data_IF_603525392991
#
_entry.id   IF_603525392991
#
_cell.length_a   1.000
_cell.length_b   1.000
_cell.length_c   1.000
_cell.angle_alpha   90.00
_cell.angle_beta   90.00
_cell.angle_gamma   90.00
#
_symmetry.space_group_name_H-M   'P 1'
#
loop_
_entity.id
_entity.type
_entity.pdbx_description
1 polymer ?
#
# COMPACT_ATOMS: atom_id res chain seq x y z
N UNK A 1 1.97 -73.12 -24.76
CA UNK A 1 2.15 -71.70 -25.16
C UNK A 1 2.15 -70.89 -24.05
N UNK A 2 2.50 -69.91 -23.75
CA UNK A 2 3.16 -69.26 -22.70
C UNK A 2 2.58 -67.61 -23.31
N UNK A 3 1.52 -67.16 -22.87
CA UNK A 3 1.03 -65.80 -23.39
C UNK A 3 1.83 -64.40 -22.02
N UNK A 4 2.97 -64.15 -22.84
CA UNK A 4 3.00 -62.37 -21.86
C UNK A 4 2.29 -61.49 -22.35
N UNK A 5 1.84 -61.09 -20.77
CA UNK A 5 1.17 -59.55 -20.87
C UNK A 5 1.97 -58.72 -20.77
N UNK A 6 2.09 -57.90 -21.91
CA UNK A 6 2.92 -56.38 -21.39
C UNK A 6 2.24 -55.53 -20.68
N UNK A 7 2.67 -55.37 -19.59
CA UNK A 7 2.05 -53.99 -18.93
C UNK A 7 3.13 -52.54 -19.37
N UNK A 8 1.90 -51.84 -20.23
CA UNK A 8 2.58 -50.60 -20.54
C UNK A 8 2.78 -49.27 -19.13
N UNK A 9 3.25 -49.26 -18.67
CA UNK A 9 3.77 -47.72 -17.83
C UNK A 9 3.17 -46.67 -18.45
N UNK A 10 2.11 -45.87 -18.04
CA UNK A 10 2.10 -44.81 -18.74
C UNK A 10 2.78 -43.92 -17.26
N UNK A 11 3.85 -43.12 -17.81
CA UNK A 11 4.61 -42.20 -16.79
C UNK A 11 3.71 -41.04 -17.43
N UNK A 12 2.85 -40.45 -16.31
CA UNK A 12 2.68 -39.05 -16.14
C UNK A 12 3.86 -37.86 -15.91
N UNK A 13 4.20 -37.83 -16.84
CA UNK A 13 5.31 -36.32 -16.15
C UNK A 13 4.31 -35.27 -15.79
N UNK A 14 4.04 -34.99 -14.53
CA UNK A 14 2.96 -33.78 -14.18
C UNK A 14 4.69 -32.69 -14.10
N UNK A 15 4.71 -32.07 -14.78
CA UNK A 15 5.58 -30.34 -14.93
C UNK A 15 4.93 -29.53 -13.94
N UNK A 16 5.81 -29.29 -13.05
CA UNK A 16 4.88 -27.87 -11.67
C UNK A 16 4.95 -27.00 -13.36
N UNK A 17 3.61 -26.51 -13.31
CA UNK A 17 3.72 -25.03 -13.68
C UNK A 17 4.28 -24.15 -12.82
N UNK A 18 5.60 -23.57 -12.89
CA UNK A 18 5.87 -22.62 -12.19
C UNK A 18 5.41 -21.21 -12.42
N UNK A 19 4.10 -20.95 -11.96
CA UNK A 19 3.38 -19.73 -11.76
C UNK A 19 4.67 -18.87 -11.53
N UNK A 20 5.24 -18.37 -12.85
CA UNK A 20 6.41 -17.02 -12.23
C UNK A 20 4.30 -15.94 -11.86
N UNK A 21 4.73 -14.95 -10.90
CA UNK A 21 4.16 -14.06 -10.77
C UNK A 21 4.41 -12.99 -11.49
N UNK A 22 3.85 -12.43 -12.95
CA UNK A 22 4.43 -11.51 -13.86
C UNK A 22 4.28 -10.54 -13.02
N UNK A 23 5.35 -9.97 -12.87
CA UNK A 23 4.99 -8.29 -11.94
C UNK A 23 4.82 -7.53 -13.55
N UNK A 24 3.24 -7.77 -13.48
CA UNK A 24 2.61 -7.03 -14.66
C UNK A 24 3.01 -5.18 -14.73
N UNK A 25 3.64 -4.72 -14.76
CA UNK A 25 4.11 -3.43 -14.77
C UNK A 25 2.65 -2.58 -15.36
N UNK A 26 1.75 -1.92 -14.23
CA UNK A 26 0.73 -1.11 -14.52
C UNK A 26 1.09 0.05 -15.20
N UNK A 27 -0.54 0.41 -16.10
CA UNK A 27 -0.33 1.24 -16.85
C UNK A 27 -1.48 2.40 -16.68
N UNK A 28 -1.89 3.19 -16.20
CA UNK A 28 -2.87 4.14 -15.92
C UNK A 28 -3.17 4.40 -16.93
N UNK A 29 -4.13 4.68 -17.55
CA UNK A 29 -5.21 4.71 -18.93
C UNK A 29 -6.02 5.97 -18.88
N UNK A 30 -6.47 6.43 -17.96
CA UNK A 30 -7.80 7.58 -17.52
C UNK A 30 -7.97 8.25 -16.08
N UNK A 31 -8.54 9.28 -16.02
CA UNK A 31 -9.20 9.05 -14.89
C UNK A 31 -10.52 9.58 -15.06
N UNK A 32 -10.86 9.79 -14.01
CA UNK A 32 -12.75 10.20 -13.59
C UNK A 32 -12.69 10.91 -12.17
N UNK A 33 -12.93 12.37 -12.20
CA UNK A 33 -12.71 13.28 -10.88
C UNK A 33 -14.34 13.29 -10.52
N UNK A 34 -14.83 13.39 -9.23
CA UNK A 34 -16.00 13.79 -8.92
C UNK A 34 -15.59 14.53 -7.41
N UNK A 35 -15.67 16.11 -7.45
CA UNK A 35 -15.18 17.02 -6.44
C UNK A 35 -13.80 16.88 -5.92
N UNK A 36 -13.59 16.42 -4.69
CA UNK A 36 -12.34 16.21 -4.50
C UNK A 36 -12.06 14.89 -4.48
N UNK A 37 -12.52 13.85 -5.10
CA UNK A 37 -12.04 12.37 -5.29
C UNK A 37 -11.54 12.24 -6.74
N UNK A 38 -10.58 11.68 -6.92
CA UNK A 38 -9.61 11.43 -8.46
C UNK A 38 -9.41 10.07 -8.65
N UNK A 39 -9.87 9.22 -9.40
CA UNK A 39 -9.94 7.83 -9.18
C UNK A 39 -8.98 7.64 -10.50
N UNK A 40 -8.05 6.86 -10.69
CA UNK A 40 -7.29 6.76 -11.36
C UNK A 40 -7.82 4.83 -12.02
N UNK A 41 -7.53 5.03 -13.78
CA UNK A 41 -8.05 4.07 -14.30
C UNK A 41 -6.91 2.90 -15.04
N UNK A 42 -6.75 1.77 -14.80
CA UNK A 42 -5.51 1.07 -15.09
C UNK A 42 -6.05 0.19 -16.56
N UNK A 43 -5.28 -0.42 -17.07
CA UNK A 43 -4.83 -1.26 -17.64
C UNK A 43 -5.48 -2.72 -17.37
N UNK A 44 -5.43 -3.16 -16.63
CA UNK A 44 -5.81 -4.59 -16.09
C UNK A 44 -7.10 -4.13 -14.98
N UNK A 45 -7.84 -3.29 -15.16
CA UNK A 45 -8.78 -3.18 -14.47
C UNK A 45 -8.96 -2.68 -13.12
N UNK A 46 -7.75 -2.52 -12.81
CA UNK A 46 -7.35 -2.04 -11.28
C UNK A 46 -7.60 -0.76 -11.24
N UNK A 47 -8.13 -0.06 -9.63
CA UNK A 47 -8.13 1.30 -9.89
C UNK A 47 -7.29 1.99 -8.62
N UNK A 48 -6.54 3.49 -8.64
CA UNK A 48 -6.25 4.19 -7.78
C UNK A 48 -6.57 5.02 -7.50
N UNK A 49 -7.77 5.18 -6.44
CA UNK A 49 -8.42 6.28 -5.96
C UNK A 49 -7.60 7.44 -5.07
N UNK A 50 -7.96 8.52 -5.38
CA UNK A 50 -7.42 9.61 -4.25
C UNK A 50 -8.11 10.43 -4.05
N UNK A 51 -8.78 10.66 -2.67
CA UNK A 51 -9.53 11.35 -2.03
C UNK A 51 -8.91 12.77 -0.72
N UNK A 52 -9.25 13.97 -1.41
CA UNK A 52 -8.38 15.15 -0.60
C UNK A 52 -8.97 15.27 0.88
N UNK A 53 -8.99 15.57 1.67
CA UNK A 53 -8.78 16.08 2.80
C UNK A 53 -9.41 17.03 3.34
N UNK A 54 -7.86 17.54 3.21
CA UNK A 54 -7.35 18.91 3.67
C UNK A 54 -6.39 18.93 2.34
N UNK A 55 -5.45 20.03 2.38
CA UNK A 55 -4.72 20.57 1.76
C UNK A 55 -3.14 19.75 2.04
N UNK A 56 -2.91 18.74 2.93
CA UNK A 56 -1.95 18.26 3.13
C UNK A 56 -2.32 16.26 3.36
N UNK A 57 -3.91 16.03 3.70
CA UNK A 57 -4.08 14.40 4.06
C UNK A 57 -4.94 14.57 3.01
N UNK A 58 -4.27 13.14 2.44
CA UNK A 58 -4.72 12.21 1.12
C UNK A 58 -5.08 10.81 1.74
N UNK A 59 -6.42 10.27 1.36
CA UNK A 59 -7.03 9.56 1.71
C UNK A 59 -6.74 8.27 -0.14
N UNK A 60 -5.69 7.11 0.26
CA UNK A 60 -5.37 6.65 -1.09
C UNK A 60 -6.14 5.14 -1.14
N UNK A 61 -6.58 4.39 -1.92
CA UNK A 61 -7.41 3.44 -2.03
C UNK A 61 -6.83 2.57 -3.32
N UNK A 62 -6.30 1.70 -3.26
CA UNK A 62 -5.84 0.81 -4.53
C UNK A 62 -6.89 -0.49 -4.72
N UNK A 63 -7.35 -0.61 -5.38
CA UNK A 63 -8.15 -1.44 -5.94
C UNK A 63 -7.97 -2.41 -6.93
N UNK A 64 -7.35 -3.56 -7.22
CA UNK A 64 -6.59 -4.49 -7.77
C UNK A 64 -7.69 -5.13 -8.85
N UNK A 65 -8.91 -4.99 -8.60
CA UNK A 65 -10.22 -5.14 -9.36
C UNK A 65 -11.19 -4.05 -9.97
N UNK A 66 -10.84 -2.95 -9.62
CA UNK A 66 -11.45 -1.69 -9.77
C UNK A 66 -12.74 -1.43 -9.38
N UNK A 67 -13.14 -2.30 -8.09
CA UNK A 67 -13.78 -1.82 -6.95
C UNK A 67 -14.06 -1.05 -5.81
N UNK A 68 -14.61 -0.24 -6.22
CA UNK A 68 -14.32 1.08 -4.85
C UNK A 68 -15.64 1.24 -3.95
N UNK A 69 -16.10 0.16 -4.19
CA UNK A 69 -17.58 -0.17 -3.33
C UNK A 69 -17.17 -0.45 -2.02
N UNK A 70 -16.57 0.42 -0.92
CA UNK A 70 -16.54 0.31 0.18
C UNK A 70 -17.96 0.16 0.99
N UNK A 71 -18.30 -0.92 2.16
CA UNK A 71 -19.73 -0.99 2.27
C UNK A 71 -19.66 -0.02 4.05
N UNK A 72 -18.54 -0.20 4.21
CA UNK A 72 -18.25 0.69 5.71
C UNK A 72 -17.59 1.48 5.70
N UNK A 73 -17.75 2.79 6.85
CA UNK A 73 -17.56 3.41 7.06
C UNK A 73 -16.14 3.41 8.07
N UNK A 74 -15.05 3.61 7.96
CA UNK A 74 -14.08 3.10 8.84
C UNK A 74 -14.57 4.02 10.32
N UNK A 75 -14.31 3.12 11.33
CA UNK A 75 -14.23 3.53 12.55
C UNK A 75 -12.98 4.08 13.70
N UNK A 76 -11.91 4.49 12.61
CA UNK A 76 -11.29 5.45 13.15
C UNK A 76 -11.36 6.55 12.31
N UNK A 77 -12.21 7.22 11.15
CA UNK A 77 -11.87 8.00 10.64
C UNK A 77 -13.06 9.08 11.18
N UNK A 78 -13.31 10.36 11.19
CA UNK A 78 -14.14 10.96 11.15
C UNK A 78 -14.41 11.44 9.62
N UNK A 79 -15.29 10.96 8.83
CA UNK A 79 -15.65 11.25 7.38
C UNK A 79 -16.23 13.25 7.05
N UNK A 80 -15.63 13.82 8.14
CA UNK A 80 -16.05 15.26 8.07
C UNK A 80 -14.93 15.99 6.94
N UNK A 81 -15.24 17.17 6.32
CA UNK A 81 -14.42 17.76 5.68
C UNK A 81 -13.71 19.00 6.24
N UNK A 82 -12.14 18.34 6.25
CA UNK A 82 -11.16 18.78 7.76
C UNK A 82 -10.52 20.56 7.19
N UNK A 83 -10.75 21.17 6.07
CA UNK A 83 -10.57 22.31 5.70
C UNK A 83 -11.17 22.36 4.13
N UNK A 84 -11.39 23.69 3.85
CA UNK A 84 -11.86 23.89 2.30
C UNK A 84 -10.64 23.63 1.49
N UNK A 85 -10.50 22.34 0.77
CA UNK A 85 -9.25 22.12 -0.22
C UNK A 85 -9.51 23.48 -1.50
N UNK A 86 -10.40 23.99 -1.77
CA UNK A 86 -11.03 24.89 -2.96
C UNK A 86 -11.42 23.52 -3.84
N UNK A 87 -11.15 24.29 -4.95
CA UNK A 87 -11.56 23.53 -6.34
C UNK A 87 -9.93 22.42 -6.77
N UNK A 88 -10.22 21.39 -6.86
CA UNK A 88 -9.00 20.59 -7.60
C UNK A 88 -9.29 20.18 -8.50
N UNK A 89 -7.49 20.42 -9.27
CA UNK A 89 -7.63 20.54 -10.88
C UNK A 89 -6.44 19.49 -10.79
N UNK A 90 -7.04 18.63 -12.18
CA UNK A 90 -5.78 17.28 -12.29
C UNK A 90 -5.41 17.75 -13.93
N UNK A 91 -4.16 18.22 -13.35
CA UNK A 91 -3.03 18.69 -14.59
C UNK A 91 -2.57 17.51 -15.41
N UNK A 92 -3.36 16.66 -16.44
CA UNK A 92 -2.48 15.56 -17.84
C UNK A 92 -1.58 16.00 -18.53
N UNK A 93 -0.22 15.43 -17.84
CA UNK A 93 0.76 15.54 -19.08
C UNK A 93 1.00 14.00 -19.69
N UNK A 94 2.16 14.33 -20.39
CA UNK A 94 2.33 13.20 -21.70
C UNK A 94 2.39 11.37 -20.56
N UNK A 95 3.33 11.98 -19.31
CA UNK A 95 3.97 10.85 -18.59
C UNK A 95 3.31 10.52 -17.45
N UNK A 96 2.37 11.65 -16.97
CA UNK A 96 1.58 11.67 -15.62
C UNK A 96 0.76 12.70 -15.55
N UNK A 97 -0.23 12.37 -14.15
CA UNK A 97 -0.57 13.29 -13.98
C UNK A 97 -0.85 14.05 -12.80
N UNK A 98 -1.16 15.20 -12.62
CA UNK A 98 -0.43 16.06 -11.55
C UNK A 98 -1.81 16.66 -10.75
N UNK A 99 -1.78 16.92 -9.45
CA UNK A 99 -2.96 17.49 -8.21
C UNK A 99 -2.10 18.45 -7.74
N UNK A 100 -2.63 19.23 -7.33
CA UNK A 100 -2.07 20.24 -6.68
C UNK A 100 -3.09 20.78 -5.45
N UNK A 101 -2.41 21.13 -4.24
CA UNK A 101 -3.08 21.73 -3.07
C UNK A 101 -2.09 22.91 -2.88
N UNK A 102 -2.34 23.48 -1.63
CA UNK A 102 -1.54 24.58 -0.69
C UNK A 102 0.09 24.18 -0.31
N UNK A 103 -0.06 22.53 -0.30
CA UNK A 103 0.78 22.22 0.62
C UNK A 103 1.46 20.56 0.18
N UNK A 104 0.98 20.36 -1.20
CA UNK A 104 1.38 19.02 -1.56
C UNK A 104 1.02 18.97 -3.35
N UNK A 105 2.48 18.87 -3.53
CA UNK A 105 2.25 18.37 -5.33
C UNK A 105 1.48 16.51 -5.18
N UNK A 106 0.94 15.78 -6.00
CA UNK A 106 0.63 14.62 -6.40
C UNK A 106 0.63 14.16 -7.54
N UNK A 107 1.62 13.20 -7.59
CA UNK A 107 1.93 12.75 -8.98
C UNK A 107 1.96 11.63 -9.06
N UNK A 108 0.82 11.09 -10.22
CA UNK A 108 0.77 9.54 -10.56
C UNK A 108 1.24 9.43 -12.18
N UNK A 109 2.26 8.07 -12.14
CA UNK A 109 2.77 8.33 -13.11
C UNK A 109 1.76 7.70 -14.02
N UNK A 110 2.12 7.37 -15.53
CA UNK A 110 1.27 6.72 -16.23
C UNK A 110 2.14 5.34 -16.80
N UNK A 111 3.07 5.28 -16.86
CA UNK A 111 4.06 4.08 -17.26
C UNK A 111 5.15 3.68 -16.68
N UNK A 112 5.48 2.81 -15.63
CA UNK A 112 5.02 2.31 -14.73
C UNK A 112 3.86 3.20 -13.67
N UNK A 113 2.90 2.59 -13.05
CA UNK A 113 1.54 3.18 -12.62
C UNK A 113 2.80 4.11 -11.57
N UNK A 114 2.78 4.99 -10.80
CA UNK A 114 3.40 5.01 -9.58
C UNK A 114 2.98 6.34 -9.01
N UNK A 115 2.61 6.36 -7.27
CA UNK A 115 2.18 7.47 -6.99
C UNK A 115 3.64 8.20 -6.47
N UNK A 116 3.48 9.42 -6.21
CA UNK A 116 4.37 10.16 -5.52
C UNK A 116 4.06 11.21 -4.92
N UNK A 117 4.37 11.66 -3.84
CA UNK A 117 3.83 13.14 -3.06
C UNK A 117 4.85 13.99 -2.33
N UNK A 118 5.11 14.94 -3.23
CA UNK A 118 5.90 16.20 -3.07
C UNK A 118 5.33 16.91 -2.32
N UNK A 119 5.98 17.59 -1.21
CA UNK A 119 5.68 19.32 -0.57
C UNK A 119 5.64 20.52 -0.99
N UNK A 120 5.32 21.37 -0.87
CA UNK A 120 5.08 23.08 -1.63
C UNK A 120 6.27 23.71 -2.13
N UNK A 121 7.39 23.05 -1.70
CA UNK A 121 8.74 23.22 -2.23
C UNK A 121 9.77 21.78 -2.88
N UNK A 122 8.65 20.95 -3.31
CA UNK A 122 9.32 20.25 -4.45
C UNK A 122 9.91 18.91 -3.80
N UNK A 123 9.93 18.70 -2.41
CA UNK A 123 10.85 18.20 -1.72
C UNK A 123 9.86 16.86 -1.86
N UNK A 124 10.32 15.91 -2.16
CA UNK A 124 10.18 14.10 -2.22
C UNK A 124 9.47 13.63 -0.74
N UNK A 125 8.62 13.77 -0.28
CA UNK A 125 7.93 13.02 0.89
C UNK A 125 7.53 11.60 1.15
N UNK A 126 6.96 11.08 0.00
CA UNK A 126 6.44 9.92 -0.16
C UNK A 126 6.36 8.98 -1.84
N UNK A 127 6.87 7.93 -1.64
CA UNK A 127 7.01 7.81 -3.34
C UNK A 127 6.61 6.32 -3.15
N UNK A 128 5.68 5.42 -4.15
CA UNK A 128 5.67 4.07 -4.20
C UNK A 128 7.04 3.54 -4.79
N UNK A 129 7.56 2.41 -4.52
CA UNK A 129 8.59 1.85 -5.33
C UNK A 129 8.81 0.70 -6.58
N UNK A 130 9.23 1.96 -7.42
CA UNK A 130 9.28 1.27 -8.57
C UNK A 130 7.89 0.43 -9.24
N UNK A 131 8.59 -1.11 -9.53
CA UNK A 131 7.33 -1.62 -10.15
C UNK A 131 6.30 -2.57 -9.59
N UNK A 132 6.83 -2.17 -8.12
CA UNK A 132 6.21 -3.05 -6.77
C UNK A 132 5.45 -1.94 -6.28
N UNK A 133 5.07 -1.30 -6.29
CA UNK A 133 3.76 -0.08 -5.66
C UNK A 133 2.73 -0.70 -4.93
N UNK A 134 1.89 -1.28 -5.58
CA UNK A 134 1.06 -2.24 -5.49
C UNK A 134 0.85 -3.36 -6.18
N UNK A 135 0.89 -4.54 -4.83
CA UNK A 135 0.85 -5.67 -5.18
C UNK A 135 -0.21 -6.46 -5.06
N UNK A 136 -1.36 -7.32 -5.78
CA UNK A 136 -2.18 -8.12 -4.99
C UNK A 136 -1.88 -9.44 -5.62
N UNK A 137 -1.80 -10.39 -4.46
CA UNK A 137 -1.57 -12.12 -4.54
C UNK A 137 -3.34 -12.88 -3.49
N UNK A 138 -3.71 -12.50 -4.44
CA UNK A 138 -5.38 -13.51 -4.44
C UNK A 138 -5.81 -12.52 -2.94
N UNK A 139 -6.42 -12.57 -2.22
CA UNK A 139 -6.44 -11.66 -1.17
C UNK A 139 -5.76 -10.77 -0.23
N UNK A 140 -4.27 -11.28 -0.53
CA UNK A 140 -3.60 -10.12 -0.05
C UNK A 140 -3.15 -9.41 -0.38
N UNK A 141 -3.12 -8.15 -0.28
CA UNK A 141 -2.33 -6.60 -1.00
C UNK A 141 -1.36 -6.59 0.09
N UNK A 142 -0.51 -5.57 -1.05
CA UNK A 142 1.11 -5.35 -0.64
C UNK A 142 1.31 -4.03 -1.24
N UNK A 143 1.64 -2.80 0.00
CA UNK A 143 2.51 -1.51 -0.40
C UNK A 143 3.63 -1.79 -0.72
N UNK A 144 4.83 -1.21 -1.52
CA UNK A 144 5.85 -1.22 -1.02
C UNK A 144 6.30 0.50 -1.71
N UNK A 145 6.91 0.84 -0.92
CA UNK A 145 7.50 2.07 -0.99
C UNK A 145 8.80 2.35 -0.67
N UNK A 146 9.36 3.44 -1.98
CA UNK A 146 10.68 3.77 -1.23
C UNK A 146 11.39 4.28 0.31
N UNK A 147 11.98 3.37 0.33
CA UNK A 147 12.97 3.60 2.02
C UNK A 147 14.14 4.42 1.85
N UNK A 148 14.56 5.43 2.08
CA UNK A 148 15.80 6.39 1.94
C UNK A 148 16.98 6.08 2.49
N UNK A 149 18.08 6.10 2.62
CA UNK A 149 18.95 5.67 3.52
C UNK A 149 18.78 6.56 5.02
N UNK A 150 18.61 7.56 5.45
CA UNK A 150 18.28 8.36 5.88
C UNK A 150 16.95 7.99 6.73
N UNK A 151 15.89 7.85 6.30
CA UNK A 151 14.04 7.59 6.86
C UNK A 151 14.45 6.73 8.41
N UNK A 152 13.55 7.24 8.92
CA UNK A 152 13.61 6.63 10.42
C UNK A 152 11.73 6.69 10.32
N UNK A 153 11.48 5.70 11.31
CA UNK A 153 9.64 5.65 11.33
C UNK A 153 9.76 5.64 12.81
N UNK A 154 8.43 6.42 13.18
CA UNK A 154 8.37 6.01 14.58
C UNK A 154 6.65 6.14 14.76
N UNK A 155 6.32 5.79 15.82
CA UNK A 155 4.60 5.38 16.12
C UNK A 155 4.62 3.68 15.73
N UNK A 156 3.62 2.82 15.35
CA UNK A 156 2.75 1.88 15.98
C UNK A 156 2.32 1.59 17.41
N UNK A 157 2.05 2.60 17.83
CA UNK A 157 1.54 2.57 19.36
C UNK A 157 2.29 2.07 19.99
N UNK A 158 1.89 0.92 21.31
CA UNK A 158 2.43 0.38 22.49
C UNK A 158 2.89 -1.41 21.62
N UNK A 159 4.46 -0.72 21.27
CA UNK A 159 5.00 -1.99 20.69
C UNK A 159 6.66 -1.95 21.10
N UNK A 160 6.83 -2.88 21.49
CA UNK A 160 8.48 -3.09 22.72
C UNK A 160 9.25 -2.77 21.33
N UNK A 161 10.65 -2.91 22.15
CA UNK A 161 11.36 -2.63 21.21
C UNK A 161 11.95 -1.06 21.41
N UNK A 162 12.86 -0.85 20.21
CA UNK A 162 13.23 0.39 19.92
C UNK A 162 12.37 1.50 19.56
N UNK A 163 12.59 3.00 19.41
CA UNK A 163 11.85 3.98 19.86
C UNK A 163 11.81 3.82 17.63
N UNK A 164 12.42 3.86 16.86
CA UNK A 164 13.03 3.70 15.91
C UNK A 164 12.47 2.86 14.92
N UNK A 165 11.61 2.15 14.60
CA UNK A 165 11.29 1.19 14.10
C UNK A 165 11.79 0.48 12.56
N UNK A 166 12.70 1.68 12.26
CA UNK A 166 13.75 1.33 11.21
C UNK A 166 14.10 -0.42 11.28
N UNK A 167 14.31 -1.46 10.40
CA UNK A 167 15.08 -2.46 10.34
C UNK A 167 14.13 -3.53 11.38
N UNK A 168 12.45 -2.95 12.00
CA UNK A 168 11.75 -3.88 12.32
C UNK A 168 10.60 -4.29 11.42
N UNK A 169 9.99 -5.29 11.94
CA UNK A 169 8.34 -5.80 11.59
C UNK A 169 7.61 -5.76 12.69
N UNK A 170 5.97 -5.14 12.41
CA UNK A 170 5.34 -5.23 13.39
C UNK A 170 3.90 -5.78 12.97
N UNK A 171 3.08 -6.61 13.60
CA UNK A 171 1.90 -7.20 12.95
C UNK A 171 0.77 -6.05 14.10
N UNK A 172 -0.04 -5.61 13.48
CA UNK A 172 -1.23 -5.19 13.81
C UNK A 172 -2.28 -6.25 14.48
N UNK A 173 -2.07 -6.84 15.37
CA UNK A 173 -3.02 -7.71 15.83
C UNK A 173 -3.19 -7.52 17.93
N UNK A 174 -3.99 -7.73 18.26
CA UNK A 174 -4.13 -7.91 19.80
C UNK A 174 -4.17 -8.77 20.07
N UNK A 175 -2.96 -9.32 21.24
CA UNK A 175 -2.35 -10.48 22.29
C UNK A 175 -2.41 -10.33 23.53
N UNK A 176 -2.90 -10.85 24.07
CA UNK A 176 -2.47 -10.90 25.52
C UNK A 176 -1.13 -11.87 25.49
N UNK A 177 -0.53 -10.78 26.48
CA UNK A 177 1.05 -11.53 25.90
C UNK A 177 1.83 -11.07 27.93
N UNK A 178 1.66 -11.92 29.38
CA UNK A 178 1.73 -11.35 30.29
C UNK A 178 3.34 -11.30 30.22
N UNK A 179 4.26 -10.72 30.73
CA UNK A 179 5.47 -11.23 30.93
C UNK A 179 6.21 -10.74 29.63
N UNK A 180 6.04 -9.68 28.87
CA UNK A 180 6.42 -9.72 26.76
C UNK A 180 7.75 -9.48 27.16
N UNK A 181 8.89 -9.74 26.10
CA UNK A 181 9.94 -9.67 25.77
C UNK A 181 10.09 -7.85 25.19
N UNK A 182 11.43 -7.02 25.16
CA UNK A 182 11.33 -6.41 24.43
C UNK A 182 11.11 -6.73 22.91
N UNK A 183 11.42 -7.96 22.71
CA UNK A 183 11.49 -8.51 21.01
C UNK A 183 9.80 -9.48 20.70
N UNK A 184 9.07 -9.05 21.63
CA UNK A 184 7.56 -9.56 21.72
C UNK A 184 6.91 -8.93 20.21
N UNK A 185 6.31 -9.62 19.25
CA UNK A 185 5.06 -9.15 19.05
C UNK A 185 4.34 -10.15 18.60
N UNK A 186 2.91 -9.94 18.34
CA UNK A 186 2.37 -8.79 18.66
C UNK A 186 1.79 -8.76 20.06
N UNK A 187 1.42 -7.82 20.12
CA UNK A 187 1.15 -6.98 21.71
C UNK A 187 -0.56 -6.68 21.79
N UNK A 188 -0.94 -6.07 22.93
CA UNK A 188 -2.04 -5.85 23.36
C UNK A 188 -2.87 -4.74 22.70
N UNK A 189 -2.48 -3.70 22.11
CA UNK A 189 -2.86 -2.75 21.17
C UNK A 189 -2.11 -2.58 19.59
N UNK A 190 -2.95 -2.32 18.76
CA UNK A 190 -2.98 -2.36 17.34
C UNK A 190 -3.16 -1.04 17.29
N UNK A 191 -2.02 0.48 16.73
CA UNK A 191 -2.10 1.28 16.12
C UNK A 191 -1.65 1.34 15.07
N UNK A 192 -2.28 1.07 13.64
CA UNK A 192 -1.59 1.19 12.18
C UNK A 192 -0.99 2.49 12.12
N UNK A 193 -0.40 3.05 12.54
CA UNK A 193 -0.32 4.62 12.33
C UNK A 193 1.07 5.00 12.84
N UNK A 194 2.08 5.12 11.87
CA UNK A 194 3.51 5.48 11.79
C UNK A 194 3.73 6.95 11.26
N UNK A 195 4.81 7.86 11.54
CA UNK A 195 5.54 8.79 11.78
C UNK A 195 6.80 8.70 10.36
N UNK A 196 7.18 9.55 9.52
CA UNK A 196 8.86 9.45 9.14
C UNK A 196 9.34 10.72 9.86
N UNK A 197 10.66 10.53 10.03
CA UNK A 197 11.09 11.82 9.81
C UNK A 197 11.44 13.16 8.49
N UNK A 198 10.78 12.49 7.40
CA UNK A 198 10.25 13.05 6.35
C UNK A 198 9.50 13.77 6.54
N UNK A 199 8.86 13.76 7.35
CA UNK A 199 7.69 14.91 7.84
C UNK A 199 6.08 14.44 7.04
N UNK A 200 6.01 12.97 7.57
CA UNK A 200 4.67 12.73 6.87
C UNK A 200 4.38 11.58 7.45
N UNK A 201 2.82 11.23 7.61
CA UNK A 201 2.73 9.91 8.75
C UNK A 201 1.54 8.98 7.26
N UNK A 202 1.81 7.61 7.94
CA UNK A 202 1.13 6.73 7.28
C UNK A 202 0.06 6.26 8.45
N UNK A 203 -1.44 6.18 7.97
CA UNK A 203 -2.40 5.53 8.86
C UNK A 203 -2.97 4.02 7.60
N UNK A 204 -2.89 3.04 8.07
CA UNK A 204 -3.57 1.67 7.47
C UNK A 204 -5.09 1.54 7.59
N UNK A 205 -5.89 2.09 6.94
CA UNK A 205 -7.22 1.74 7.48
C UNK A 205 -8.23 0.24 6.99
N UNK A 206 -7.44 -0.89 8.20
CA UNK A 206 -7.82 -2.13 7.62
C UNK A 206 -7.88 -2.64 8.88
N UNK A 207 -8.87 -3.74 9.10
CA UNK A 207 -9.20 -4.11 10.39
C UNK A 207 -8.17 -5.37 10.82
N UNK A 208 -8.08 -5.98 9.11
CA UNK A 208 -7.32 -7.77 9.70
C UNK A 208 -6.04 -7.76 10.43
N UNK A 209 -5.01 -8.81 10.52
CA UNK A 209 -3.73 -8.69 11.03
C UNK A 209 -3.16 -8.04 9.98
N UNK A 210 -2.56 -6.76 10.27
CA UNK A 210 -1.65 -6.12 9.19
C UNK A 210 -0.36 -6.23 9.51
N UNK A 211 0.45 -6.51 8.50
CA UNK A 211 1.95 -6.30 8.85
C UNK A 211 3.15 -5.22 8.45
N UNK A 212 3.71 -4.46 9.05
CA UNK A 212 4.64 -3.66 8.39
C UNK A 212 5.97 -3.90 8.59
N UNK A 213 6.58 -3.74 7.65
CA UNK A 213 7.83 -4.44 7.32
C UNK A 213 9.06 -3.07 7.23
N UNK A 214 10.12 -2.23 8.11
CA UNK A 214 10.50 -1.15 7.99
C UNK A 214 11.71 -1.28 7.39
N UNK A 215 11.83 -1.98 6.20
CA UNK A 215 13.27 -2.62 5.48
C UNK A 215 14.07 -3.53 5.80
N UNK A 216 13.49 -4.61 6.56
CA UNK A 216 13.41 -6.37 6.82
C UNK A 216 13.75 -6.91 5.34
N UNK A 217 13.18 -6.44 4.79
CA UNK A 217 13.29 -7.71 3.45
C UNK A 217 14.38 -7.11 2.47
N UNK A 218 14.32 -5.45 2.43
CA UNK A 218 15.45 -4.60 1.78
C UNK A 218 15.94 -3.21 2.28
N UNK A 219 16.74 -2.95 1.88
CA UNK A 219 17.48 -1.74 1.94
C UNK A 219 16.64 -0.64 1.14
N UNK A 220 16.18 -0.89 0.27
CA UNK A 220 15.58 0.38 -0.79
C UNK A 220 14.21 0.42 -0.52
N UNK A 221 13.52 -0.15 0.07
CA UNK A 221 11.60 0.17 0.25
C UNK A 221 11.23 -0.46 1.93
N UNK A 222 10.40 -0.37 2.22
CA UNK A 222 9.50 -0.53 3.12
C UNK A 222 8.40 -1.04 2.65
N UNK A 223 7.50 -1.67 3.14
CA UNK A 223 6.04 -2.31 3.06
C UNK A 223 5.17 -2.45 4.20
N UNK A 224 3.77 -2.14 3.85
CA UNK A 224 2.79 -2.70 4.99
C UNK A 224 2.08 -3.35 4.06
N UNK A 225 1.29 -4.27 4.74
CA UNK A 225 0.45 -5.61 4.02
C UNK A 225 -1.19 -5.71 4.96
N UNK A 226 -1.88 -6.27 4.23
CA UNK A 226 -3.07 -6.87 4.66
C UNK A 226 -3.50 -8.37 3.79
N UNK A 227 -3.64 -9.21 5.10
CA UNK A 227 -3.95 -10.64 4.30
C UNK A 227 -5.31 -10.49 3.32
N UNK A 228 -6.16 -9.64 3.63
CA UNK A 228 -7.76 -9.24 3.03
C UNK A 228 -8.17 -7.86 3.50
N UNK A 229 -9.62 -7.71 3.20
CA UNK A 229 -10.30 -6.91 2.87
C UNK A 229 -9.29 -5.04 1.91
N UNK A 230 -9.38 -4.11 2.05
CA UNK A 230 -9.35 -3.37 1.29
C UNK A 230 -7.50 -2.63 1.75
N UNK A 231 -7.44 -2.44 0.59
CA UNK A 231 -6.01 -1.76 0.71
C UNK A 231 -6.33 0.09 1.09
N UNK A 232 -6.82 0.57 2.00
CA UNK A 232 -7.24 1.73 2.14
C UNK A 232 -6.29 2.36 3.26
N UNK A 233 -5.36 3.36 2.71
CA UNK A 233 -4.55 4.51 3.63
C UNK A 233 -4.31 5.60 3.45
N UNK A 234 -4.44 6.40 4.39
CA UNK A 234 -4.21 7.81 4.74
C UNK A 234 -2.68 8.44 4.44
N UNK A 235 -2.10 9.25 3.61
CA UNK A 235 -0.95 10.17 4.44
C UNK A 235 -1.41 11.50 4.64
N UNK A 236 -0.51 11.54 5.88
CA UNK A 236 -0.89 12.91 6.59
C UNK A 236 0.14 13.71 6.83
#
# INVERSE_FOLDING_TARGET
MIRYRLWVWVLCLIFPTWVWAENTTRTCTSFTQQGRQVTFHLADSAALQLQLFSSSVVKIWFSPDGQLQRRNTSFAVINEELEEVGTIHVDEQAACYEIFTPKLRIRVNKSPMSLQIFDKYQKLLFSDYADKGHVSEGTKKVEYKVLRRDEHFFGLGEKAGKMDRRRESYNMWNSDKPCYSVVEDPLYKSIPFFMSNYRYGIFLDNTYKTEFKFGTESRDYYSFEAPNGEMVYYFI
#
